data_IF_281198829172
#
_entry.id   IF_281198829172
#
_cell.length_a   1.000
_cell.length_b   1.000
_cell.length_c   1.000
_cell.angle_alpha   90.00
_cell.angle_beta   90.00
_cell.angle_gamma   90.00
#
_symmetry.space_group_name_H-M   'P 1'
#
loop_
_entity.id
_entity.type
_entity.pdbx_description
1 polymer ?
#
# COMPACT_ATOMS: atom_id res chain seq x y z
N UNK A 1 12.65 6.26 -21.50
CA UNK A 1 11.98 7.01 -22.16
C UNK A 1 10.79 7.15 -20.61
N UNK A 2 10.32 8.45 -20.65
CA UNK A 2 8.90 9.02 -19.53
C UNK A 2 7.81 8.52 -19.86
N UNK A 3 7.77 8.62 -21.58
CA UNK A 3 6.15 8.42 -22.06
C UNK A 3 5.27 7.83 -21.60
N UNK A 4 5.81 6.27 -21.55
CA UNK A 4 5.39 5.09 -21.15
C UNK A 4 5.37 4.81 -20.00
N UNK A 5 5.75 5.59 -18.85
CA UNK A 5 5.48 5.10 -17.73
C UNK A 5 4.41 6.22 -17.10
N UNK A 6 3.58 5.15 -16.31
CA UNK A 6 2.13 5.44 -15.93
C UNK A 6 2.05 5.17 -14.35
N UNK A 7 1.85 6.31 -13.78
CA UNK A 7 1.36 6.42 -11.92
C UNK A 7 -0.43 6.05 -12.01
N UNK A 8 -0.99 4.71 -11.44
CA UNK A 8 -2.14 4.59 -10.79
C UNK A 8 -1.64 3.72 -9.40
N UNK A 9 -1.44 4.94 -8.44
CA UNK A 9 -1.50 4.35 -6.69
C UNK A 9 -2.33 5.11 -6.29
N UNK A 10 -2.68 4.45 -5.20
CA UNK A 10 -3.10 5.14 -3.94
C UNK A 10 -2.93 4.34 -3.02
N UNK A 11 -3.18 5.19 -1.60
CA UNK A 11 -2.43 4.71 -0.43
C UNK A 11 -3.57 5.50 0.90
N UNK A 12 -4.44 4.96 0.95
CA UNK A 12 -5.24 5.44 1.95
C UNK A 12 -5.12 5.08 3.54
N UNK A 13 -5.54 5.74 4.50
CA UNK A 13 -6.07 5.08 6.18
C UNK A 13 -7.37 5.78 6.35
N UNK A 14 -7.95 4.87 6.97
CA UNK A 14 -9.49 5.33 7.06
C UNK A 14 -10.30 3.53 7.87
N UNK A 15 -11.10 3.91 8.01
CA UNK A 15 -12.22 2.90 8.56
C UNK A 15 -13.05 2.37 7.77
N UNK A 16 -13.00 1.11 8.21
CA UNK A 16 -13.75 0.07 7.28
C UNK A 16 -15.21 -0.07 7.48
N UNK A 17 -16.32 -0.14 6.47
CA UNK A 17 -17.58 0.03 6.75
C UNK A 17 -18.26 -0.13 5.42
N UNK A 18 -19.69 -1.12 5.87
CA UNK A 18 -20.20 -1.79 4.40
C UNK A 18 -19.78 -2.30 3.89
N UNK A 19 -19.50 -3.75 4.54
CA UNK A 19 -18.49 -4.82 3.75
C UNK A 19 -19.76 -5.74 2.96
N UNK A 20 -19.68 -6.22 1.58
CA UNK A 20 -20.61 -6.67 1.05
C UNK A 20 -20.28 -7.76 0.13
N UNK A 21 -20.04 -9.33 0.20
CA UNK A 21 -19.00 -10.04 -0.65
C UNK A 21 -20.54 -10.61 -2.11
N UNK A 22 -19.71 -10.95 -2.73
CA UNK A 22 -19.99 -11.36 -4.20
C UNK A 22 -19.67 -12.11 -4.76
N UNK A 23 -19.42 -13.31 -6.07
CA UNK A 23 -18.40 -14.03 -6.51
C UNK A 23 -17.66 -14.07 -6.65
N UNK A 24 -16.77 -12.75 -7.02
CA UNK A 24 -15.70 -12.67 -7.52
C UNK A 24 -14.63 -11.48 -6.85
N UNK A 25 -15.58 -10.82 -5.89
CA UNK A 25 -14.89 -9.61 -5.20
C UNK A 25 -15.68 -9.21 -4.08
N UNK A 26 -15.14 -8.40 -3.15
CA UNK A 26 -15.78 -8.15 -1.70
C UNK A 26 -15.47 -6.17 -2.00
N UNK A 27 -16.83 -5.68 -2.03
CA UNK A 27 -17.22 -4.27 -2.06
C UNK A 27 -17.08 -4.15 -0.93
N UNK A 28 -16.21 -2.96 -0.32
CA UNK A 28 -16.24 -2.27 0.79
C UNK A 28 -16.14 -0.48 1.00
N UNK A 29 -16.57 -0.09 2.03
CA UNK A 29 -16.80 1.72 1.93
C UNK A 29 -15.06 1.92 2.95
N UNK A 30 -14.52 2.75 3.03
CA UNK A 30 -13.39 3.49 3.43
C UNK A 30 -13.96 4.26 4.21
N UNK A 31 -14.12 5.20 5.31
CA UNK A 31 -13.99 6.33 6.06
C UNK A 31 -12.87 6.87 6.16
N UNK A 32 -12.23 8.23 5.49
CA UNK A 32 -11.02 8.69 5.42
C UNK A 32 -11.37 10.35 5.53
N UNK A 33 -10.26 10.90 6.57
CA UNK A 33 -10.13 12.59 6.49
C UNK A 33 -9.49 12.78 5.24
N UNK A 34 -9.95 14.14 4.79
CA UNK A 34 -8.96 15.17 3.76
C UNK A 34 -8.32 16.09 4.62
N UNK A 35 -7.58 16.93 3.79
CA UNK A 35 -6.46 17.48 4.54
C UNK A 35 -6.85 18.45 5.67
N UNK A 36 -8.05 18.88 5.01
CA UNK A 36 -9.20 19.98 5.83
C UNK A 36 -10.14 19.38 6.90
N UNK A 37 -9.65 18.24 6.95
CA UNK A 37 -9.86 17.10 8.21
C UNK A 37 -11.78 17.18 7.83
N UNK A 38 -12.43 16.94 6.78
CA UNK A 38 -13.27 16.59 6.15
C UNK A 38 -13.78 15.42 6.09
N UNK A 39 -14.85 14.55 6.16
CA UNK A 39 -14.64 13.25 6.02
C UNK A 39 -15.49 12.65 4.54
N UNK A 40 -14.18 11.70 4.16
CA UNK A 40 -14.28 11.26 3.08
C UNK A 40 -14.71 9.77 3.01
N UNK A 41 -15.68 9.63 1.85
CA UNK A 41 -16.46 7.97 2.09
C UNK A 41 -16.21 7.47 -0.07
N UNK A 42 -15.63 6.76 0.24
CA UNK A 42 -14.52 6.09 -0.49
C UNK A 42 -14.90 4.33 -0.79
N UNK A 43 -15.90 4.42 -2.28
CA UNK A 43 -16.04 2.73 -2.75
C UNK A 43 -14.55 1.61 -3.05
N UNK A 44 -14.18 0.96 -2.55
CA UNK A 44 -13.44 -0.30 -2.63
C UNK A 44 -14.00 -1.70 -2.91
N UNK A 45 -13.08 -2.13 -3.67
CA UNK A 45 -12.87 -3.73 -3.76
C UNK A 45 -11.77 -3.99 -4.16
N UNK A 46 -11.98 -5.35 -3.30
CA UNK A 46 -10.53 -6.52 -3.37
C UNK A 46 -11.08 -7.64 -3.79
N UNK A 47 -10.58 -8.32 -4.90
CA UNK A 47 -10.51 -9.59 -5.56
C UNK A 47 -10.84 -10.90 -4.03
N UNK A 48 -11.37 -11.97 -4.34
CA UNK A 48 -11.95 -12.70 -3.23
C UNK A 48 -10.90 -13.40 -2.95
N UNK A 49 -9.71 -14.00 -3.31
CA UNK A 49 -8.57 -14.28 -3.38
C UNK A 49 -7.78 -13.62 -2.37
N UNK A 50 -7.34 -12.10 -2.68
CA UNK A 50 -6.46 -11.32 -1.66
C UNK A 50 -7.56 -11.31 -0.32
N UNK A 51 -9.20 -10.81 -0.64
CA UNK A 51 -9.83 -10.73 0.91
C UNK A 51 -9.43 -11.87 1.38
N UNK A 52 -9.32 -13.44 0.96
CA UNK A 52 -9.19 -14.48 2.39
C UNK A 52 -7.68 -13.81 2.83
N UNK A 53 -6.96 -13.41 2.19
CA UNK A 53 -5.84 -13.29 3.08
C UNK A 53 -5.87 -12.45 3.90
N UNK A 54 -6.73 -11.28 3.55
CA UNK A 54 -6.78 -10.30 4.59
C UNK A 54 -8.17 -10.14 5.07
N UNK A 55 -8.43 -11.01 5.74
CA UNK A 55 -10.10 -11.15 5.87
C UNK A 55 -9.82 -10.21 7.48
N UNK A 56 -9.24 -10.79 8.23
CA UNK A 56 -9.11 -10.32 9.55
C UNK A 56 -8.95 -8.99 9.76
N UNK A 57 -8.80 -8.05 8.57
CA UNK A 57 -9.12 -6.85 8.70
C UNK A 57 -10.38 -6.13 8.72
N UNK A 58 -10.87 -7.20 8.13
CA UNK A 58 -12.36 -6.87 7.60
C UNK A 58 -13.50 -6.86 8.21
N UNK A 59 -13.01 -5.77 9.59
CA UNK A 59 -14.27 -5.54 10.69
C UNK A 59 -14.76 -3.87 10.89
N UNK A 60 -15.73 -4.04 10.80
CA UNK A 60 -16.46 -2.52 11.25
C UNK A 60 -15.70 -1.64 11.84
N UNK A 61 -15.81 -0.57 11.35
CA UNK A 61 -14.69 0.56 12.17
C UNK A 61 -13.43 0.31 12.82
N UNK A 62 -13.16 -0.63 11.67
CA UNK A 62 -11.32 -0.96 12.25
C UNK A 62 -10.42 -0.31 11.15
N UNK A 63 -9.47 0.56 12.45
CA UNK A 63 -8.19 1.22 11.29
C UNK A 63 -7.73 0.78 10.28
N UNK A 64 -7.21 0.57 9.19
CA UNK A 64 -6.73 0.03 8.05
C UNK A 64 -5.65 1.00 7.60
N UNK A 65 -4.78 0.46 7.19
CA UNK A 65 -4.12 0.92 5.96
C UNK A 65 -3.97 0.64 4.05
N UNK A 66 -4.44 1.09 3.24
CA UNK A 66 -4.69 0.13 2.00
C UNK A 66 -3.94 1.06 0.96
N UNK A 67 -3.33 0.06 0.37
CA UNK A 67 -2.71 0.53 -1.42
C UNK A 67 -3.59 -0.32 -2.04
N UNK A 68 -3.42 0.40 -3.50
CA UNK A 68 -4.82 0.01 -4.57
C UNK A 68 -4.28 0.84 -5.84
N UNK A 69 -5.27 1.18 -6.35
CA UNK A 69 -5.20 1.84 -7.95
C UNK A 69 -6.64 1.85 -7.81
N UNK A 70 -6.86 3.41 -8.80
CA UNK A 70 -8.17 3.63 -9.54
C UNK A 70 -8.37 2.88 -10.76
N UNK A 71 -9.66 2.54 -10.38
CA UNK A 71 -10.27 1.75 -11.59
C UNK A 71 -11.96 2.12 -11.93
N UNK A 72 -12.33 2.54 -13.20
CA UNK A 72 -13.44 3.07 -13.72
C UNK A 72 -14.27 2.03 -14.05
N UNK A 73 -15.56 1.85 -14.57
CA UNK A 73 -16.71 1.18 -15.02
C UNK A 73 -17.75 2.18 -15.66
N UNK A 74 -18.60 1.43 -16.72
CA UNK A 74 -19.86 2.60 -17.52
C UNK A 74 -20.93 1.89 -16.35
N UNK A 75 -21.71 2.73 -15.84
CA UNK A 75 -22.78 2.06 -15.35
C UNK A 75 -24.04 1.58 -16.33
N UNK A 76 -25.62 1.22 -16.19
CA UNK A 76 -26.54 1.40 -16.58
C UNK A 76 -26.89 2.38 -17.77
N UNK A 77 -26.74 3.39 -17.03
CA UNK A 77 -26.67 5.03 -17.83
C UNK A 77 -25.68 5.18 -18.32
N UNK A 78 -24.75 4.79 -18.52
CA UNK A 78 -23.53 5.39 -19.50
C UNK A 78 -22.67 6.42 -18.83
N UNK A 79 -23.22 6.55 -17.57
CA UNK A 79 -22.11 7.29 -16.61
C UNK A 79 -21.23 6.60 -16.28
N UNK A 80 -19.63 7.01 -16.16
CA UNK A 80 -18.76 7.23 -15.58
C UNK A 80 -18.39 6.94 -14.24
N UNK A 81 -18.39 5.86 -13.31
CA UNK A 81 -17.92 5.83 -12.55
C UNK A 81 -16.39 4.91 -11.21
N UNK A 82 -15.83 5.33 -10.88
CA UNK A 82 -14.36 5.18 -10.01
C UNK A 82 -14.99 4.72 -8.76
N UNK A 83 -14.11 3.67 -8.77
CA UNK A 83 -13.57 2.58 -7.43
C UNK A 83 -12.00 2.23 -7.27
N UNK A 84 -11.99 2.00 -6.19
CA UNK A 84 -10.18 1.92 -5.91
C UNK A 84 -10.19 0.32 -5.85
N UNK A 85 -9.11 -0.63 -6.68
CA UNK A 85 -9.13 -2.02 -6.49
C UNK A 85 -7.92 -2.01 -5.58
N UNK A 86 -8.18 -2.72 -4.43
CA UNK A 86 -7.06 -2.68 -3.24
C UNK A 86 -6.08 -3.90 -3.69
N UNK A 87 -5.05 -3.71 -3.72
CA UNK A 87 -3.63 -4.52 -3.82
C UNK A 87 -3.57 -4.75 -2.18
N UNK A 88 -3.17 -4.10 -1.34
CA UNK A 88 -3.15 -4.29 0.08
C UNK A 88 -3.63 -3.88 1.16
N UNK A 89 -3.82 -4.35 2.31
CA UNK A 89 -4.16 -3.86 3.37
C UNK A 89 -3.79 -4.45 4.49
N UNK A 90 -3.51 -3.51 5.37
CA UNK A 90 -2.59 -3.80 7.15
C UNK A 90 -3.30 -2.88 7.98
N UNK A 91 -2.78 -3.12 9.17
CA UNK A 91 -3.02 -2.28 9.87
C UNK A 91 -1.94 -1.62 10.94
N UNK A 92 -0.41 -1.76 10.23
CA UNK A 92 0.49 -1.56 10.34
C UNK A 92 1.23 -0.47 9.32
N UNK A 93 0.87 0.87 9.32
CA UNK A 93 1.63 1.64 7.90
C UNK A 93 2.77 1.53 7.50
N UNK A 94 4.07 0.93 8.56
CA UNK A 94 5.38 0.50 8.01
C UNK A 94 5.31 -0.11 7.04
N UNK A 95 4.45 -1.51 6.87
CA UNK A 95 4.24 -2.67 6.47
C UNK A 95 3.69 -2.01 4.74
N UNK A 96 2.75 -0.87 4.92
CA UNK A 96 2.25 -0.44 3.28
C UNK A 96 3.45 0.50 2.81
N UNK A 97 4.24 0.85 3.42
CA UNK A 97 5.16 1.59 2.72
C UNK A 97 6.64 1.08 2.41
N UNK A 98 6.59 -0.15 3.04
CA UNK A 98 8.08 -0.85 2.88
C UNK A 98 7.97 -2.41 2.59
N UNK A 99 7.43 -1.94 1.38
CA UNK A 99 6.49 -3.02 0.37
C UNK A 99 7.83 -3.82 -0.03
N UNK A 100 7.20 -5.00 -0.64
CA UNK A 100 8.29 -6.25 -1.19
C UNK A 100 9.55 -5.59 -2.17
N UNK A 101 8.94 -4.48 -3.05
CA UNK A 101 9.48 -3.78 -4.14
C UNK A 101 11.08 -2.72 -3.12
N UNK A 102 10.58 -2.24 -2.17
CA UNK A 102 11.93 -1.30 -1.51
C UNK A 102 12.61 -2.12 -1.34
N UNK A 103 13.82 -0.59 -1.48
CA UNK A 103 15.22 -1.04 -1.62
C UNK A 103 15.05 -1.30 -0.18
N UNK A 104 16.07 -2.34 0.47
CA UNK A 104 16.88 -2.44 1.93
C UNK A 104 17.28 -1.96 2.52
N UNK A 105 17.52 -0.61 2.09
CA UNK A 105 18.53 0.62 3.00
C UNK A 105 17.42 1.44 2.90
N UNK A 106 17.31 1.95 4.33
CA UNK A 106 16.04 3.24 5.09
C UNK A 106 17.05 3.86 6.07
N UNK A 107 16.81 5.00 6.48
CA UNK A 107 17.14 6.13 7.37
C UNK A 107 16.21 5.85 8.17
N UNK A 108 16.82 5.79 9.94
CA UNK A 108 15.93 5.31 10.68
C UNK A 108 15.67 7.05 11.47
N UNK A 109 14.62 7.30 12.16
CA UNK A 109 14.25 8.46 13.26
C UNK A 109 15.58 9.44 13.50
N UNK A 110 16.49 8.26 13.93
CA UNK A 110 17.76 8.86 14.33
C UNK A 110 18.79 9.91 12.92
N UNK A 111 18.20 9.36 11.78
CA UNK A 111 19.59 9.93 10.29
C UNK A 111 20.45 8.64 10.14
N UNK A 112 19.85 7.60 10.89
CA UNK A 112 21.30 6.44 10.90
C UNK A 112 21.02 5.31 9.92
N UNK A 113 21.12 5.17 8.71
CA UNK A 113 21.21 3.90 7.15
C UNK A 113 21.13 2.82 7.96
N UNK A 114 20.11 2.37 7.85
CA UNK A 114 19.20 0.81 8.47
C UNK A 114 19.55 -0.26 7.23
N UNK A 115 19.84 -0.91 7.06
CA UNK A 115 20.65 -1.99 5.84
C UNK A 115 19.83 -3.50 6.52
N UNK A 116 19.31 -4.07 5.72
CA UNK A 116 18.14 -5.36 5.77
C UNK A 116 17.85 -5.29 7.28
N UNK A 117 17.41 -4.51 7.91
CA UNK A 117 17.12 -4.20 9.73
C UNK A 117 17.94 -3.85 10.20
N UNK A 118 19.04 -4.00 10.60
CA UNK A 118 20.65 -3.32 10.81
C UNK A 118 21.08 -1.94 11.05
N UNK A 119 21.33 -1.61 11.92
CA UNK A 119 21.71 -0.26 11.84
C UNK A 119 23.02 -0.35 11.90
N UNK A 120 23.62 0.74 10.87
CA UNK A 120 24.85 0.95 10.66
C UNK A 120 25.26 1.53 11.38
N UNK A 121 25.69 1.54 12.87
CA UNK A 121 25.93 3.16 13.51
C UNK A 121 27.67 3.40 13.96
N UNK A 122 28.35 2.55 14.51
CA UNK A 122 29.35 2.26 14.96
C UNK A 122 30.74 1.80 14.60
N UNK A 123 30.07 0.29 13.31
CA UNK A 123 31.23 -0.09 12.82
C UNK A 123 31.06 -0.45 11.49
N UNK A 124 32.14 -0.02 10.50
CA UNK A 124 32.37 0.06 9.03
C UNK A 124 31.37 -1.18 8.33
N UNK A 125 30.86 -0.97 7.48
CA UNK A 125 30.67 -2.53 6.84
C UNK A 125 31.92 -3.41 6.43
N UNK A 126 31.61 -4.39 6.53
CA UNK A 126 32.55 -5.46 6.06
C UNK A 126 32.42 -5.54 4.85
N UNK A 127 33.92 -5.75 4.13
CA UNK A 127 33.85 -5.70 2.60
C UNK A 127 32.18 -6.83 1.93
N UNK A 128 32.33 -7.53 2.21
CA UNK A 128 31.14 -8.55 1.88
C UNK A 128 30.22 -7.54 2.25
N UNK A 129 29.54 -7.00 3.36
CA UNK A 129 28.62 -6.70 3.19
C UNK A 129 28.70 -5.35 2.17
N UNK A 130 29.89 -4.58 2.12
CA UNK A 130 29.56 -3.51 0.73
C UNK A 130 29.35 -4.16 -0.07
N UNK A 131 29.77 -5.46 -0.87
CA UNK A 131 29.54 -5.63 -2.42
C UNK A 131 28.06 -6.10 -2.02
N UNK A 132 27.22 -6.89 -1.21
CA UNK A 132 26.11 -6.82 -1.30
C UNK A 132 25.47 -5.99 -1.09
N UNK A 133 25.76 -4.62 -0.73
CA UNK A 133 24.78 -3.23 -1.16
C UNK A 133 24.89 -2.50 -2.30
N UNK A 134 25.80 -3.07 -2.35
CA UNK A 134 26.77 -3.08 -4.33
C UNK A 134 25.28 -3.22 -5.35
N UNK A 135 25.38 -4.73 -5.03
CA UNK A 135 24.57 -5.99 -6.03
C UNK A 135 22.74 -5.08 -5.64
N UNK A 136 22.67 -5.20 -4.70
CA UNK A 136 21.29 -4.51 -4.21
C UNK A 136 21.02 -3.64 -5.02
N UNK A 137 21.97 -1.97 -4.42
CA UNK A 137 22.10 -1.34 -5.74
C UNK A 137 21.76 -1.18 -6.87
N UNK A 138 22.42 -2.11 -7.68
CA UNK A 138 22.71 -2.44 -9.00
C UNK A 138 20.91 -3.24 -9.55
N UNK A 139 20.82 -3.42 -8.79
CA UNK A 139 19.80 -4.33 -9.33
C UNK A 139 18.59 -3.65 -9.43
N UNK A 140 18.44 -2.33 -8.82
CA UNK A 140 17.32 -1.26 -8.86
C UNK A 140 17.03 -0.35 -9.76
N UNK A 141 18.78 -0.22 -9.90
CA UNK A 141 18.85 1.12 -11.24
C UNK A 141 18.05 0.46 -12.25
#
# INVERSE_FOLDING_TARGET
MYEDINYNEVMLSGKINNIYNTNNYCLFGLTCNDYSNNNCYLNLRIYNNLYYKYKDFFIKDKKVFIKGYLKTYSDKNNNIQSYIMVTKITDKPNELINGASAPHIRYDEDGVMVWNGKRCESVPPTKEELEEMEALLNEYQ
#
